data_IF_868395740015
#
_entry.id   IF_868395740015
#
_cell.length_a   1.000
_cell.length_b   1.000
_cell.length_c   1.000
_cell.angle_alpha   90.00
_cell.angle_beta   90.00
_cell.angle_gamma   90.00
#
_symmetry.space_group_name_H-M   'P 1'
#
loop_
_entity.id
_entity.type
_entity.pdbx_description
1 polymer ?
#
# COMPACT_ATOMS: atom_id res chain seq x y z
N UNK A 1 13.01 6.91 3.76
CA UNK A 1 13.13 6.23 1.99
C UNK A 1 11.88 5.22 2.91
N UNK A 2 11.18 4.62 1.35
CA UNK A 2 10.05 3.60 1.41
C UNK A 2 10.65 2.49 2.33
N UNK A 3 11.65 2.35 2.57
CA UNK A 3 12.32 0.73 3.61
C UNK A 3 12.21 1.53 5.02
N UNK A 4 12.50 2.44 5.45
CA UNK A 4 12.82 2.97 6.66
C UNK A 4 11.68 3.27 7.58
N UNK A 5 10.63 3.41 6.72
CA UNK A 5 9.43 3.78 7.76
C UNK A 5 8.41 2.45 7.44
N UNK A 6 8.64 1.37 6.53
CA UNK A 6 8.38 0.11 6.38
C UNK A 6 8.77 -0.77 7.58
N UNK A 7 10.05 -0.74 8.05
CA UNK A 7 10.65 -1.23 9.07
C UNK A 7 10.42 -0.62 10.26
N UNK A 8 9.85 0.63 10.66
CA UNK A 8 9.47 1.33 11.61
C UNK A 8 7.93 0.64 11.97
N UNK A 9 7.36 0.40 11.12
CA UNK A 9 5.75 0.13 11.03
C UNK A 9 5.90 -1.54 11.00
N UNK A 10 6.21 -2.07 10.73
CA UNK A 10 6.64 -3.57 10.96
C UNK A 10 6.85 -4.09 12.73
N UNK A 11 7.91 -3.09 12.93
CA UNK A 11 8.19 -2.94 14.75
C UNK A 11 7.07 -3.09 15.22
N UNK A 12 6.20 -1.44 14.99
CA UNK A 12 5.37 -1.30 15.87
C UNK A 12 3.99 -2.11 15.62
N UNK A 13 3.97 -2.80 14.51
CA UNK A 13 2.73 -3.61 14.46
C UNK A 13 3.45 -5.10 14.64
N UNK A 14 4.21 -5.12 15.75
CA UNK A 14 4.95 -6.68 15.62
C UNK A 14 4.97 -7.78 14.32
N UNK A 15 5.30 -7.22 13.45
CA UNK A 15 5.79 -8.32 11.62
C UNK A 15 6.99 -8.29 11.69
N UNK A 16 7.17 -9.55 10.97
CA UNK A 16 8.39 -9.32 9.97
C UNK A 16 8.03 -9.73 8.71
N UNK A 17 8.59 -8.85 7.68
CA UNK A 17 8.27 -8.88 6.36
C UNK A 17 9.58 -9.38 5.31
N UNK A 18 9.65 -10.03 4.39
CA UNK A 18 11.10 -10.81 3.90
C UNK A 18 11.92 -10.03 2.87
N UNK A 19 10.59 -9.45 2.03
CA UNK A 19 11.66 -8.91 1.09
C UNK A 19 10.32 -7.44 0.24
N UNK A 20 11.11 -6.56 0.39
CA UNK A 20 10.40 -5.29 -0.32
C UNK A 20 10.92 -5.03 -1.75
N UNK A 21 9.84 -4.49 -2.55
CA UNK A 21 9.73 -5.08 -4.24
C UNK A 21 9.28 -3.67 -4.68
N UNK A 22 10.05 -2.76 -5.76
CA UNK A 22 9.11 -1.90 -6.16
C UNK A 22 8.73 -2.57 -7.97
N UNK A 23 7.40 -2.55 -8.15
CA UNK A 23 7.01 -3.13 -9.64
C UNK A 23 6.00 -2.59 -10.41
N UNK A 24 5.76 -3.04 -11.68
CA UNK A 24 5.08 -2.11 -12.26
C UNK A 24 3.64 -3.00 -12.66
N UNK A 25 2.79 -2.86 -11.61
CA UNK A 25 1.64 -3.71 -11.68
C UNK A 25 0.49 -2.53 -12.59
N UNK A 26 -0.44 -4.03 -13.02
CA UNK A 26 -1.61 -3.29 -13.13
C UNK A 26 -2.79 -3.05 -13.03
N UNK A 27 -2.56 -3.75 -11.44
CA UNK A 27 -4.52 -3.86 -11.28
C UNK A 27 -4.66 -3.26 -9.88
N UNK A 28 -3.47 -3.46 -8.44
CA UNK A 28 -3.40 -2.94 -7.37
C UNK A 28 -1.98 -1.98 -7.29
N UNK A 29 -2.06 -1.26 -6.00
CA UNK A 29 -1.48 -0.66 -5.35
C UNK A 29 -0.27 -0.95 -4.72
N UNK A 30 -0.45 -2.21 -4.04
CA UNK A 30 0.64 -3.17 -3.48
C UNK A 30 -0.17 -4.07 -3.12
N UNK A 31 0.89 -5.55 -3.06
CA UNK A 31 0.04 -6.64 -2.31
C UNK A 31 1.69 -7.14 -1.56
N UNK A 32 0.93 -8.45 -0.39
CA UNK A 32 1.59 -9.37 0.20
C UNK A 32 1.26 -10.28 -0.20
N UNK A 33 2.86 -11.24 -0.34
CA UNK A 33 2.81 -12.42 -0.89
C UNK A 33 3.57 -13.99 0.65
N UNK A 34 2.48 -15.44 0.03
CA UNK A 34 2.53 -16.26 0.84
C UNK A 34 3.80 -15.75 1.93
N UNK A 35 5.05 -15.43 1.38
CA UNK A 35 6.27 -15.89 1.80
C UNK A 35 6.78 -14.39 2.33
N UNK A 36 5.55 -13.49 2.55
CA UNK A 36 5.89 -12.40 3.29
C UNK A 36 6.63 -11.03 2.66
N UNK A 37 6.70 -11.43 0.82
CA UNK A 37 7.47 -10.29 0.30
C UNK A 37 6.37 -9.50 0.05
N UNK A 38 6.28 -8.04 0.24
CA UNK A 38 5.85 -6.75 0.31
C UNK A 38 6.08 -6.16 -1.19
N UNK A 39 5.56 -6.36 -2.19
CA UNK A 39 5.28 -5.69 -3.73
C UNK A 39 4.12 -4.32 -3.74
N UNK A 40 5.25 -2.74 -4.16
CA UNK A 40 4.61 -2.05 -4.14
C UNK A 40 5.04 -1.51 -5.72
N UNK A 41 3.76 -1.11 -6.05
CA UNK A 41 3.40 -0.25 -7.49
C UNK A 41 4.43 0.90 -7.98
N UNK A 42 4.69 1.07 -8.72
CA UNK A 42 6.22 2.34 -9.19
C UNK A 42 5.24 3.53 -9.13
N UNK A 43 3.97 3.52 -9.50
CA UNK A 43 3.27 4.34 -9.26
C UNK A 43 2.67 5.32 -8.20
N UNK A 44 2.49 4.14 -6.78
CA UNK A 44 2.25 4.64 -5.63
C UNK A 44 3.49 5.77 -5.37
N UNK A 45 4.74 6.01 -6.05
CA UNK A 45 5.88 7.21 -5.98
C UNK A 45 4.99 8.62 -6.00
N UNK A 46 3.62 8.34 -6.79
CA UNK A 46 3.02 10.04 -6.52
C UNK A 46 2.56 10.22 -5.56
N UNK A 47 1.69 9.11 -4.95
CA UNK A 47 1.19 9.38 -3.42
C UNK A 47 1.81 10.15 -2.37
N UNK A 48 1.05 11.18 -1.81
CA UNK A 48 1.13 11.66 -0.30
C UNK A 48 2.13 10.75 0.73
N UNK A 49 3.20 11.31 1.51
CA UNK A 49 3.60 10.01 2.36
C UNK A 49 2.63 9.49 3.29
N UNK A 50 1.31 10.06 3.64
CA UNK A 50 0.43 9.45 4.62
C UNK A 50 -0.08 8.76 3.67
N UNK A 51 -0.50 8.50 2.58
CA UNK A 51 -1.47 6.85 2.20
C UNK A 51 -0.32 6.56 1.59
N UNK A 52 1.15 6.42 1.50
CA UNK A 52 2.10 5.06 1.35
C UNK A 52 2.50 4.54 2.66
N UNK A 53 2.91 5.38 3.47
CA UNK A 53 2.45 4.61 4.87
C UNK A 53 1.47 3.66 4.96
N UNK A 54 0.29 4.35 4.94
CA UNK A 54 -0.92 3.35 4.76
C UNK A 54 -1.07 2.20 4.00
N UNK A 55 -0.42 2.38 2.48
CA UNK A 55 -0.26 0.98 2.14
C UNK A 55 0.49 0.13 2.71
N UNK A 56 1.65 0.60 3.32
CA UNK A 56 2.65 -0.17 4.10
C UNK A 56 1.69 -1.08 4.86
N UNK A 57 1.42 -0.45 5.89
CA UNK A 57 0.31 -0.83 7.02
C UNK A 57 -0.50 -1.79 6.65
N UNK A 58 -1.09 -1.48 5.48
CA UNK A 58 -1.93 -2.27 4.54
C UNK A 58 -1.71 -3.75 4.17
N UNK A 59 -0.42 -3.89 3.69
CA UNK A 59 0.32 -5.03 3.02
C UNK A 59 1.21 -5.85 4.52
N UNK A 60 1.02 -5.03 5.61
CA UNK A 60 1.82 -5.73 6.99
C UNK A 60 0.91 -6.65 7.62
N UNK A 61 -0.26 -5.59 7.74
CA UNK A 61 -1.32 -6.36 7.94
C UNK A 61 -1.60 -7.65 7.69
N UNK A 62 -1.54 -7.74 6.59
CA UNK A 62 -1.64 -9.05 5.89
C UNK A 62 -0.99 -10.47 5.87
N UNK A 63 0.10 -9.75 7.23
CA UNK A 63 1.06 -10.91 7.66
C UNK A 63 0.11 -11.54 8.76
N UNK A 64 -0.63 -10.86 9.34
CA UNK A 64 -1.44 -11.32 10.55
C UNK A 64 -2.62 -12.03 10.28
N UNK A 65 -3.15 -11.32 9.22
CA UNK A 65 -4.52 -11.24 8.50
C UNK A 65 -4.80 -10.98 7.03
N UNK A 66 -5.26 -12.41 6.09
CA UNK A 66 -5.28 -12.14 4.97
C UNK A 66 -6.29 -11.73 4.29
N UNK A 67 -7.58 -11.91 4.84
CA UNK A 67 -9.10 -11.53 4.34
C UNK A 67 -9.07 -9.82 4.75
N UNK A 68 -9.48 -9.19 4.13
CA UNK A 68 -10.35 -7.93 4.67
C UNK A 68 -11.44 -7.55 5.10
N UNK A 69 -11.59 -8.62 6.16
CA UNK A 69 -13.14 -8.70 6.89
C UNK A 69 -12.74 -8.00 8.19
N UNK A 70 -13.53 -7.50 8.95
CA UNK A 70 -13.93 -6.53 9.98
C UNK A 70 -13.18 -7.01 10.99
N UNK A 71 -12.42 -7.74 11.63
CA UNK A 71 -10.85 -7.42 12.27
C UNK A 71 -9.65 -7.28 11.63
N UNK A 72 -9.84 -7.46 10.01
CA UNK A 72 -8.59 -6.52 9.39
C UNK A 72 -8.52 -4.83 9.16
N UNK A 73 -9.70 -4.53 8.98
CA UNK A 73 -10.30 -3.36 9.47
C UNK A 73 -10.08 -2.30 10.97
N UNK A 74 -10.33 -3.15 11.87
CA UNK A 74 -10.23 -2.84 13.13
C UNK A 74 -8.72 -2.76 13.16
N UNK A 75 -7.93 -3.90 12.83
CA UNK A 75 -6.54 -3.96 12.71
C UNK A 75 -5.91 -2.10 12.40
N UNK A 76 -6.44 -2.45 11.54
CA UNK A 76 -5.81 -1.17 10.56
C UNK A 76 -6.00 0.05 11.41
N UNK A 77 -7.45 0.58 11.50
CA UNK A 77 -8.16 1.21 12.90
C UNK A 77 -7.15 1.84 13.84
N UNK A 78 -6.29 0.85 14.81
CA UNK A 78 -5.43 1.29 15.92
C UNK A 78 -4.56 2.00 15.13
N UNK A 79 -4.28 2.14 13.88
CA UNK A 79 -2.66 2.81 13.67
C UNK A 79 -3.17 3.95 13.18
N UNK A 80 -4.45 3.34 12.17
CA UNK A 80 -4.47 4.82 11.26
C UNK A 80 -6.55 5.14 11.55
N UNK A 81 -6.45 5.42 12.65
CA UNK A 81 -8.28 6.14 12.69
C UNK A 81 -8.74 6.25 11.29
N UNK A 82 -8.44 7.19 10.88
CA UNK A 82 -8.85 7.98 9.62
C UNK A 82 -8.37 6.94 8.57
N UNK A 83 -8.35 5.75 8.47
CA UNK A 83 -8.18 4.77 7.52
C UNK A 83 -9.31 4.75 6.44
N UNK A 84 -10.33 5.35 6.25
CA UNK A 84 -11.71 5.14 5.49
C UNK A 84 -11.55 6.39 4.48
N UNK A 85 -10.83 7.81 4.61
CA UNK A 85 -10.83 8.77 4.11
C UNK A 85 -9.33 8.68 3.18
N UNK A 86 -8.41 7.76 3.74
CA UNK A 86 -7.14 7.40 3.14
C UNK A 86 -7.50 6.14 1.95
N UNK A 87 -8.32 5.08 2.36
CA UNK A 87 -9.43 4.15 1.24
C UNK A 87 -9.26 5.48 0.23
N UNK A 88 -10.10 6.00 0.80
CA UNK A 88 -11.37 7.08 -0.42
C UNK A 88 -10.20 7.82 -1.51
N UNK A 89 -9.32 8.20 -0.56
CA UNK A 89 -8.19 8.98 -1.14
C UNK A 89 -7.23 7.58 -2.25
N UNK A 90 -6.85 7.28 -1.92
CA UNK A 90 -6.34 5.89 -2.68
C UNK A 90 -6.92 5.33 -4.33
N UNK A 91 -8.10 5.53 -4.19
CA UNK A 91 -9.09 5.46 -5.52
C UNK A 91 -9.02 6.98 -5.94
N UNK A 92 -9.11 7.65 -5.52
CA UNK A 92 -9.25 8.99 -6.27
C UNK A 92 -7.59 9.00 -6.69
N UNK A 93 -6.67 8.74 -5.75
CA UNK A 93 -5.09 8.65 -6.46
C UNK A 93 -4.66 7.61 -7.26
N UNK A 94 -5.91 6.55 -7.53
CA UNK A 94 -6.08 5.22 -8.35
C UNK A 94 -5.81 6.24 -9.86
N UNK A 95 -7.18 6.79 -10.05
CA UNK A 95 -7.87 7.75 -11.49
C UNK A 95 -6.56 8.15 -11.99
N UNK A 96 -5.66 9.13 -11.28
CA UNK A 96 -4.95 10.60 -11.02
C UNK A 96 -3.90 9.10 -12.12
N UNK A 97 -3.50 8.74 -11.46
CA UNK A 97 -2.28 7.59 -11.64
C UNK A 97 -2.65 6.44 -13.03
N UNK A 98 -4.03 6.17 -13.06
CA UNK A 98 -3.92 5.21 -14.21
C UNK A 98 -5.34 5.38 -15.37
N UNK A 99 -5.54 6.55 -15.33
CA UNK A 99 -6.85 7.11 -16.06
C UNK A 99 -6.51 8.48 -16.47
N UNK A 100 -5.42 8.73 -16.52
CA UNK A 100 -4.97 10.31 -16.98
C UNK A 100 -4.18 10.06 -18.19
N UNK A 101 -5.29 10.17 -19.20
CA UNK A 101 -4.67 10.61 -20.86
C UNK A 101 -3.47 10.80 -21.43
N UNK A 102 -2.77 12.03 -20.71
CA UNK A 102 -1.77 12.67 -20.86
C UNK A 102 -0.64 11.51 -20.50
N UNK A 103 -0.84 10.78 -19.36
CA UNK A 103 -0.21 9.84 -18.74
C UNK A 103 0.42 8.53 -19.29
N UNK A 104 -0.97 8.12 -20.22
CA UNK A 104 -1.03 7.14 -21.36
C UNK A 104 -0.32 7.39 -22.55
N UNK A 105 -0.22 8.63 -23.08
CA UNK A 105 0.66 9.38 -23.60
C UNK A 105 2.04 9.14 -23.37
N UNK A 106 2.72 9.44 -22.42
CA UNK A 106 3.84 8.85 -22.24
C UNK A 106 4.66 7.36 -21.72
N UNK A 107 3.46 6.88 -21.26
CA UNK A 107 3.95 5.59 -21.03
C UNK A 107 3.65 4.45 -22.50
N UNK A 108 3.40 5.15 -23.55
CA UNK A 108 3.13 4.07 -24.79
C UNK A 108 1.80 3.51 -25.16
N UNK A 109 0.67 3.80 -23.76
CA UNK A 109 -0.49 3.24 -24.41
C UNK A 109 -1.48 4.07 -24.85
#
# INVERSE_FOLDING_TARGET
KLTDFSEALASEVEVEYNKLYIRSQKTKWASCSSKGNLSFNLRAAILPRELMKHLVLHELIHLKKSKHDKEFWKLIGRYHPDYEEKEESLVRYWFLAHKNKPWNKIIGK
#
